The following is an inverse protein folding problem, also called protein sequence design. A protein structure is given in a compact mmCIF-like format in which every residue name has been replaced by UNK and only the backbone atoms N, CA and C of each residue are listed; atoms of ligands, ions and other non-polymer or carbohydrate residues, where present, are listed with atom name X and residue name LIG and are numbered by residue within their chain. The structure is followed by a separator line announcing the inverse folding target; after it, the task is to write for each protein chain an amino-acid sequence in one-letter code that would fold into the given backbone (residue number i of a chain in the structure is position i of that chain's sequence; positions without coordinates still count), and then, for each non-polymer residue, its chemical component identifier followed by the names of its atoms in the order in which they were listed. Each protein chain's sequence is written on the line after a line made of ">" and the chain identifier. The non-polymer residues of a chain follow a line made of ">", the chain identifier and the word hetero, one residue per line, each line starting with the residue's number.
data_IF_902919693077
#
_entry.id   IF_902919693077
#
_cell.length_a   1.000
_cell.length_b   1.000
_cell.length_c   1.000
_cell.angle_alpha   90.00
_cell.angle_beta   90.00
_cell.angle_gamma   90.00
#
_symmetry.space_group_name_H-M   'P 1'
#
loop_
_entity.id
_entity.type
_entity.pdbx_description
1 polymer ?
#
# COMPACT_ATOMS: atom_id res chain seq x y z
N UNK A 1 -18.88 -0.20 -3.90
CA UNK A 1 -19.14 -0.06 -3.14
C UNK A 1 -18.25 1.16 -2.25
N UNK A 2 -18.81 2.00 -1.09
CA UNK A 2 -17.73 2.51 -1.03
C UNK A 2 -17.50 2.19 0.35
N UNK A 3 -16.33 2.03 0.66
CA UNK A 3 -15.95 1.54 1.78
C UNK A 3 -15.58 2.69 3.10
N UNK A 4 -16.58 2.94 3.79
CA UNK A 4 -16.75 4.14 4.82
C UNK A 4 -16.60 4.19 6.46
N UNK A 5 -15.41 4.18 6.75
CA UNK A 5 -15.35 3.83 8.59
C UNK A 5 -15.24 5.41 8.86
N UNK A 6 -15.35 5.29 10.02
CA UNK A 6 -14.72 6.70 11.34
C UNK A 6 -13.02 6.56 11.21
N UNK A 7 -12.66 7.29 10.24
CA UNK A 7 -11.28 7.43 10.00
C UNK A 7 -10.53 7.87 11.51
N UNK A 8 -9.61 7.45 12.69
CA UNK A 8 -9.26 7.77 13.67
C UNK A 8 -8.26 8.65 12.38
N UNK A 9 -7.77 9.76 13.03
CA UNK A 9 -6.60 11.03 13.38
C UNK A 9 -5.58 10.20 14.04
N UNK A 10 -4.48 10.37 13.16
CA UNK A 10 -3.44 10.49 13.30
C UNK A 10 -3.10 8.54 13.51
N UNK A 11 -3.92 8.05 12.67
CA UNK A 11 -3.33 6.27 12.00
C UNK A 11 -3.20 6.09 11.04
N UNK A 12 -1.98 5.53 10.96
CA UNK A 12 -1.27 5.35 9.41
C UNK A 12 -1.42 3.60 9.28
N UNK A 13 -1.81 2.92 7.85
CA UNK A 13 -1.99 1.82 7.22
C UNK A 13 -0.67 1.59 6.30
N UNK A 14 0.36 1.22 6.67
CA UNK A 14 1.84 0.82 5.59
C UNK A 14 1.97 -0.10 4.96
N UNK A 15 1.54 -0.75 4.00
CA UNK A 15 0.89 -1.97 3.13
C UNK A 15 1.72 -2.46 2.56
N UNK A 16 3.15 -2.71 2.82
CA UNK A 16 4.41 -3.40 2.17
C UNK A 16 4.22 -4.42 1.23
N UNK A 17 4.60 -3.89 0.12
CA UNK A 17 4.85 -5.57 -1.08
C UNK A 17 5.72 -6.42 -0.32
N UNK A 18 5.29 -7.92 -0.93
CA UNK A 18 5.79 -8.79 -0.41
C UNK A 18 7.25 -9.07 -1.26
N UNK A 19 8.25 -9.11 -0.59
CA UNK A 19 9.74 -9.34 -1.06
C UNK A 19 9.76 -10.30 -1.56
N UNK A 20 9.26 -12.14 -1.36
CA UNK A 20 9.16 -13.10 -2.20
C UNK A 20 8.28 -13.08 -3.44
N UNK A 21 8.18 -11.69 -4.41
CA UNK A 21 7.73 -12.28 -5.81
C UNK A 21 8.36 -12.50 -6.50
N UNK A 22 8.59 -14.64 -6.57
CA UNK A 22 9.55 -15.00 -7.61
C UNK A 22 8.92 -14.74 -9.36
N UNK A 23 7.72 -14.41 -8.69
CA UNK A 23 6.60 -14.65 -10.01
C UNK A 23 6.55 -13.62 -10.98
N UNK A 24 7.28 -12.65 -10.85
CA UNK A 24 7.01 -11.49 -11.47
C UNK A 24 8.09 -11.06 -12.28
N UNK A 25 8.07 -11.45 -13.69
CA UNK A 25 9.52 -11.59 -14.13
C UNK A 25 10.04 -10.07 -14.81
N UNK A 26 9.01 -9.65 -14.61
CA UNK A 26 8.99 -8.10 -15.20
C UNK A 26 9.34 -6.97 -14.22
N UNK A 27 9.86 -7.49 -12.79
CA UNK A 27 9.90 -6.51 -11.69
C UNK A 27 11.34 -5.84 -11.94
N UNK A 28 11.73 -4.69 -12.56
CA UNK A 28 13.10 -4.64 -12.64
C UNK A 28 13.95 -3.92 -11.27
N UNK A 29 13.12 -3.28 -10.33
CA UNK A 29 14.06 -3.46 -8.72
C UNK A 29 14.37 -4.36 -8.49
N UNK A 30 15.05 -4.33 -7.88
CA UNK A 30 15.84 -5.80 -7.07
C UNK A 30 15.00 -5.86 -5.60
N UNK A 31 15.15 -7.43 -5.48
CA UNK A 31 14.21 -7.45 -3.50
C UNK A 31 15.01 -6.86 -2.77
N UNK A 32 16.66 -6.40 -3.27
CA UNK A 32 17.13 -6.07 -2.22
C UNK A 32 17.10 -4.32 -1.64
N UNK A 33 16.81 -3.64 -2.61
CA UNK A 33 16.22 -2.27 -3.18
C UNK A 33 14.75 -1.84 -2.49
N UNK A 34 13.99 -3.04 -2.84
CA UNK A 34 12.57 -2.47 -1.94
C UNK A 34 12.99 -3.23 -0.76
N UNK A 35 14.01 -3.76 -0.47
CA UNK A 35 13.87 -3.89 1.06
C UNK A 35 14.61 -2.67 1.59
N UNK A 36 15.71 -2.35 1.42
CA UNK A 36 16.11 -1.18 1.33
C UNK A 36 14.89 0.07 1.87
N UNK A 37 14.10 0.16 0.32
CA UNK A 37 13.28 1.70 0.65
C UNK A 37 12.26 0.84 1.47
N UNK A 38 12.07 -0.45 2.11
CA UNK A 38 10.87 -0.68 3.02
C UNK A 38 11.30 -0.41 4.28
N UNK A 39 12.87 -0.49 5.22
CA UNK A 39 13.72 -0.17 5.51
C UNK A 39 13.67 1.16 6.13
N UNK A 40 14.01 2.15 4.83
CA UNK A 40 13.96 3.83 5.17
C UNK A 40 12.95 4.24 5.27
N UNK A 41 10.94 3.53 4.96
CA UNK A 41 9.82 3.76 5.08
C UNK A 41 9.76 3.89 6.68
N UNK A 42 9.83 2.10 6.96
CA UNK A 42 9.99 2.08 8.23
C UNK A 42 10.12 2.74 9.11
N UNK A 43 11.43 2.99 8.96
CA UNK A 43 12.58 4.39 10.08
C UNK A 43 11.84 5.22 10.19
N UNK A 44 11.05 6.06 9.00
CA UNK A 44 10.45 6.98 8.86
C UNK A 44 9.22 7.35 9.68
N UNK A 45 8.70 6.02 9.37
CA UNK A 45 7.21 6.07 9.97
C UNK A 45 7.13 5.90 11.11
N UNK A 46 8.10 5.30 12.03
CA UNK A 46 8.43 5.42 13.59
C UNK A 46 8.93 6.54 14.59
N UNK A 47 9.59 7.15 13.65
CA UNK A 47 10.07 8.96 14.01
C UNK A 47 8.60 9.81 13.94
N UNK A 48 7.27 9.30 13.30
CA UNK A 48 6.42 9.94 13.61
C UNK A 48 5.48 9.84 15.25
N UNK A 49 5.94 10.17 15.94
CA UNK A 49 5.66 9.88 17.00
C UNK A 49 4.14 10.45 17.23
N UNK A 50 3.87 11.02 16.69
CA UNK A 50 1.72 11.85 16.60
C UNK A 50 1.42 11.18 15.97
N UNK A 51 1.91 9.80 15.29
CA UNK A 51 0.97 8.72 14.12
C UNK A 51 1.41 7.60 15.05
N UNK A 52 0.37 6.72 15.14
CA UNK A 52 0.21 5.10 15.27
C UNK A 52 -0.03 4.29 14.04
N UNK A 53 1.52 3.87 13.77
CA UNK A 53 1.29 2.99 12.78
C UNK A 53 1.02 1.84 12.59
N UNK A 54 0.74 1.21 11.68
CA UNK A 54 0.11 -0.10 11.61
C UNK A 54 0.91 -0.81 10.51
N UNK A 55 1.78 -1.96 10.18
CA UNK A 55 1.98 -2.66 9.23
C UNK A 55 1.28 -3.53 8.87
N UNK A 56 0.49 -3.82 7.75
CA UNK A 56 -0.02 -4.94 6.91
C UNK A 56 0.66 -5.63 6.35
N UNK A 57 0.88 -7.01 6.90
CA UNK A 57 1.50 -8.41 6.03
C UNK A 57 0.51 -9.14 5.07
N UNK A 58 0.19 -10.20 4.48
CA UNK A 58 -0.43 -10.93 3.94
C UNK A 58 -0.63 -12.07 4.97
N UNK A 59 -2.28 -12.19 5.28
CA UNK A 59 -2.84 -13.19 5.92
C UNK A 59 -1.73 -14.27 5.91
N UNK A 60 -1.68 -15.35 7.53
CA UNK A 60 -0.49 -16.51 7.38
C UNK A 60 -1.64 -17.12 7.81
N UNK A 61 -3.04 -17.20 6.20
CA UNK A 61 -3.96 -18.24 6.46
C UNK A 61 -3.96 -19.64 6.06
N UNK A 62 -2.38 -19.94 5.40
CA UNK A 62 -2.32 -21.42 4.63
C UNK A 62 -1.20 -21.87 5.46
N UNK A 63 -1.54 -22.38 6.73
CA UNK A 63 -0.56 -23.11 7.67
C UNK A 63 -0.09 -24.13 7.20
N UNK A 64 -0.97 -24.50 5.74
CA UNK A 64 -0.54 -26.35 5.83
C UNK A 64 0.00 -26.67 4.15
N UNK A 65 0.07 -25.08 3.35
CA UNK A 65 0.94 -25.41 1.71
C UNK A 65 2.38 -25.28 1.53
N UNK A 66 2.96 -26.35 1.41
CA UNK A 66 5.04 -25.71 1.03
C UNK A 66 4.77 -24.66 0.60
N UNK A 67 4.02 -24.13 -0.22
CA UNK A 67 4.85 -23.29 -1.29
C UNK A 67 3.65 -22.12 -0.69
N UNK A 68 3.35 -21.94 0.65
CA UNK A 68 3.39 -20.83 1.02
C UNK A 68 4.04 -20.18 2.79
N UNK A 69 5.07 -21.21 3.04
CA UNK A 69 6.30 -20.87 3.87
C UNK A 69 6.95 -19.70 3.70
N UNK A 70 6.87 -18.88 1.98
CA UNK A 70 7.09 -17.65 1.31
C UNK A 70 6.76 -16.72 1.98
N UNK A 71 5.38 -17.08 2.51
CA UNK A 71 4.38 -16.19 3.37
C UNK A 71 4.21 -15.87 4.83
N UNK A 72 5.45 -16.89 5.47
CA UNK A 72 5.21 -16.71 6.72
C UNK A 72 5.93 -15.28 7.13
N UNK A 73 4.90 -14.85 8.40
CA UNK A 73 5.30 -13.67 8.72
C UNK A 73 6.63 -13.54 10.21
N UNK A 74 7.31 -14.93 9.90
CA UNK A 74 8.38 -15.14 10.88
C UNK A 74 9.69 -14.97 10.06
N UNK A 75 9.32 -15.31 8.51
CA UNK A 75 10.65 -15.59 7.83
C UNK A 75 10.49 -13.96 7.28
N UNK A 76 9.50 -12.81 7.35
CA UNK A 76 9.48 -11.69 6.73
C UNK A 76 10.19 -10.79 6.98
N UNK A 77 11.60 -10.76 5.80
CA UNK A 77 12.62 -9.67 6.35
C UNK A 77 12.49 -8.60 6.69
N UNK A 78 11.02 -7.55 6.50
CA UNK A 78 10.74 -6.37 7.00
C UNK A 78 9.71 -6.54 8.44
N UNK A 79 9.25 -7.72 8.33
CA UNK A 79 8.41 -7.87 9.28
C UNK A 79 9.54 -7.82 10.82
N UNK A 80 10.36 -9.02 10.51
CA UNK A 80 11.42 -9.11 11.77
C UNK A 80 12.28 -7.63 11.79
N UNK A 81 12.99 -7.09 10.67
CA UNK A 81 13.25 -5.42 10.71
C UNK A 81 12.55 -4.68 11.63
N UNK A 82 11.42 -5.10 11.69
CA UNK A 82 10.02 -3.95 12.45
C UNK A 82 10.12 -3.97 14.01
N UNK A 83 10.65 -5.14 13.95
CA UNK A 83 10.68 -5.63 15.67
C UNK A 83 11.60 -4.62 16.57
N UNK A 84 12.47 -3.74 15.86
CA UNK A 84 13.23 -3.06 16.40
C UNK A 84 12.74 -1.80 16.33
N UNK A 85 10.77 -1.44 16.01
CA UNK A 85 10.51 -0.21 16.29
C UNK A 85 9.49 -0.48 17.14
N UNK A 86 9.49 0.54 18.38
CA UNK A 86 8.12 0.41 19.28
C UNK A 86 6.81 1.11 18.25
N UNK A 87 6.75 2.07 17.59
CA UNK A 87 5.85 2.85 17.11
C UNK A 87 4.78 2.21 16.34
N UNK A 88 5.41 0.65 15.46
CA UNK A 88 5.06 -0.08 14.66
C UNK A 88 4.33 -1.55 14.71
N UNK A 89 3.16 -1.09 14.85
CA UNK A 89 1.91 -2.33 14.72
C UNK A 89 1.85 -3.29 14.24
N UNK A 90 2.45 -4.50 14.06
CA UNK A 90 1.67 -6.04 12.91
C UNK A 90 0.28 -5.84 13.21
N UNK A 91 0.07 -5.95 11.61
CA UNK A 91 -1.40 -6.35 11.31
C UNK A 91 -1.71 -7.12 9.89
N UNK A 92 -1.70 -8.76 10.28
CA UNK A 92 -1.73 -10.05 9.71
C UNK A 92 -3.32 -10.19 9.25
N UNK A 93 -4.21 -9.55 9.20
CA UNK A 93 -5.25 -9.51 8.70
C UNK A 93 -5.91 -9.18 7.10
N UNK A 94 -6.71 -9.51 6.48
CA UNK A 94 -6.85 -9.08 5.08
C UNK A 94 -6.98 -7.79 4.92
N UNK A 95 -6.96 -7.31 3.93
CA UNK A 95 -6.66 -5.79 3.87
C UNK A 95 -8.10 -5.15 4.21
N UNK A 96 -9.16 -5.25 3.94
CA UNK A 96 -10.16 -5.20 4.31
C UNK A 96 -10.67 -5.14 6.07
N UNK A 97 -10.07 -6.09 5.96
CA UNK A 97 -10.61 -6.54 7.70
C UNK A 97 -9.33 -5.39 8.39
N UNK A 98 -8.15 -5.47 7.99
CA UNK A 98 -7.02 -4.33 8.44
C UNK A 98 -7.82 -3.00 8.63
N UNK A 99 -8.14 -2.42 7.23
CA UNK A 99 -8.90 -1.64 7.11
C UNK A 99 -9.88 -1.06 8.34
N UNK A 100 -10.63 -1.89 8.48
CA UNK A 100 -11.52 -1.64 9.85
C UNK A 100 -11.31 -2.14 11.22
N UNK A 101 -10.76 -2.26 11.22
CA UNK A 101 -9.74 -2.22 12.37
C UNK A 101 -9.15 -1.69 12.84
N UNK A 102 -8.13 -1.04 12.11
CA UNK A 102 -7.32 0.21 11.96
C UNK A 102 -8.06 1.33 12.08
N UNK A 103 -9.23 1.56 11.21
CA UNK A 103 -9.46 2.93 10.82
C UNK A 103 -9.04 4.09 10.57
N UNK A 104 -7.01 3.77 9.54
CA UNK A 104 -6.42 4.72 9.21
C UNK A 104 -7.04 5.89 8.26
N UNK A 105 -6.44 7.56 8.68
CA UNK A 105 -6.64 8.46 8.27
C UNK A 105 -5.71 8.82 6.87
N UNK A 106 -4.60 7.71 7.04
CA UNK A 106 -3.70 7.90 5.75
C UNK A 106 -3.13 6.38 5.58
N UNK A 107 -3.24 5.86 4.13
CA UNK A 107 -2.36 4.40 4.15
C UNK A 107 -1.44 4.41 2.75
N UNK A 108 -0.59 3.64 3.23
CA UNK A 108 1.36 4.11 2.28
C UNK A 108 1.26 2.81 1.92
N UNK A 109 1.09 2.55 0.34
CA UNK A 109 1.59 1.64 -0.52
C UNK A 109 3.03 1.81 -0.61
N UNK A 110 3.99 1.43 -0.68
CA UNK A 110 5.59 0.96 -1.37
C UNK A 110 5.57 0.51 -3.01
N UNK A 111 4.47 -0.16 -3.38
CA UNK A 111 4.24 0.01 -4.87
C UNK A 111 2.68 -0.33 -5.38
N UNK A 112 2.48 0.02 -6.88
CA UNK A 112 1.44 0.14 -7.14
C UNK A 112 1.03 -1.45 -7.04
N UNK A 113 -0.41 -2.10 -6.61
CA UNK A 113 -0.14 -3.74 -6.06
C UNK A 113 -1.54 -3.71 -6.19
N UNK A 114 -2.22 -5.00 -5.75
CA UNK A 114 -3.83 -5.58 -5.74
C UNK A 114 -4.66 -5.00 -4.73
N UNK A 115 -3.80 -4.52 -3.54
CA UNK A 115 -4.73 -4.21 -2.26
C UNK A 115 -5.01 -2.54 -2.68
N UNK A 116 -4.46 -2.04 -3.66
CA UNK A 116 -4.73 -0.56 -3.72
C UNK A 116 -6.17 -0.33 -4.36
N UNK A 117 -6.34 -0.86 -5.59
CA UNK A 117 -7.95 -1.53 -5.90
C UNK A 117 -9.31 -2.51 -4.75
N UNK A 118 -8.55 -1.97 -3.83
CA UNK A 118 -9.84 -2.20 -2.77
C UNK A 118 -9.73 -1.19 -1.70
N UNK A 119 -8.69 -0.65 -1.51
CA UNK A 119 -9.06 0.74 -1.26
C UNK A 119 -8.85 2.27 -2.24
N UNK A 120 -9.42 2.01 -2.69
CA UNK A 120 -9.49 3.20 -3.84
C UNK A 120 -10.44 3.99 -3.39
N UNK A 121 -11.52 3.26 -2.76
CA UNK A 121 -12.89 3.96 -2.77
C UNK A 121 -13.42 4.21 -1.43
N UNK A 122 -12.01 3.61 -0.16
CA UNK A 122 -11.70 3.98 0.77
C UNK A 122 -11.94 6.14 1.11
N UNK A 123 -12.54 5.89 2.28
CA UNK A 123 -12.41 7.47 2.89
C UNK A 123 -10.80 7.97 3.42
N UNK A 124 -10.13 7.62 2.92
CA UNK A 124 -8.53 7.60 4.01
C UNK A 124 -8.04 8.30 2.71
N UNK A 125 -6.93 9.16 2.75
CA UNK A 125 -5.94 9.57 2.41
C UNK A 125 -5.09 8.28 1.40
N UNK A 126 -4.19 8.14 0.33
CA UNK A 126 -3.76 6.94 -0.29
C UNK A 126 -2.56 7.88 -0.71
N UNK A 127 -1.36 7.01 -0.18
CA UNK A 127 0.04 7.61 -0.64
C UNK A 127 0.49 6.21 -1.57
N UNK A 128 0.89 6.55 -2.84
CA UNK A 128 1.17 5.45 -3.46
C UNK A 128 2.90 5.81 -4.10
N UNK A 129 3.99 5.32 -3.47
CA UNK A 129 5.32 4.78 -3.98
C UNK A 129 5.10 4.70 -5.54
N UNK A 130 5.64 5.40 -6.37
CA UNK A 130 5.82 4.93 -7.84
C UNK A 130 7.45 4.35 -8.24
N UNK A 131 7.72 3.34 -8.77
CA UNK A 131 9.01 3.06 -9.18
C UNK A 131 8.83 3.34 -10.56
N UNK A 132 10.42 4.18 -10.34
CA UNK A 132 10.68 4.46 -11.79
C UNK A 132 11.06 3.66 -12.90
N UNK A 133 11.13 2.32 -12.45
CA UNK A 133 11.61 0.80 -13.45
C UNK A 133 10.63 0.45 -13.91
N UNK A 134 9.05 0.42 -13.26
CA UNK A 134 8.26 0.00 -13.55
C UNK A 134 6.84 1.14 -13.59
N UNK A 135 7.49 1.96 -14.63
CA UNK A 135 5.90 2.98 -14.75
C UNK A 135 4.51 2.43 -14.75
N UNK A 136 3.90 2.95 -14.69
CA UNK A 136 2.35 3.15 -15.03
C UNK A 136 2.14 4.20 -16.48
N UNK A 137 1.61 3.30 -17.50
CA UNK A 137 1.12 4.16 -18.43
C UNK A 137 0.45 5.46 -17.91
N UNK A 138 1.02 6.66 -18.76
CA UNK A 138 0.84 8.17 -18.74
C UNK A 138 -0.99 8.20 -18.31
N UNK A 139 -1.83 7.58 -19.07
CA UNK A 139 -3.03 7.98 -19.24
C UNK A 139 -3.24 7.45 -17.55
N UNK A 140 -2.79 5.93 -17.06
CA UNK A 140 -3.26 5.43 -15.48
C UNK A 140 -2.98 6.29 -14.20
N UNK A 141 -1.59 6.97 -14.92
CA UNK A 141 -0.77 7.99 -13.73
C UNK A 141 -1.44 8.53 -13.66
N UNK A 142 -1.56 9.90 -14.92
CA UNK A 142 -2.63 11.12 -14.25
C UNK A 142 -3.99 10.62 -13.15
N UNK A 143 -4.75 9.56 -13.65
CA UNK A 143 -5.86 9.64 -12.99
C UNK A 143 -5.76 8.96 -11.71
N UNK A 144 -4.58 8.54 -11.90
CA UNK A 144 -4.22 8.18 -10.20
C UNK A 144 -3.73 9.42 -9.37
N UNK A 145 -3.14 10.20 -9.93
CA UNK A 145 -2.84 11.45 -9.57
C UNK A 145 -3.80 12.02 -8.55
N UNK A 146 -5.09 12.07 -9.59
CA UNK A 146 -6.87 12.62 -8.91
C UNK A 146 -6.95 12.31 -7.51
N UNK A 147 -6.15 10.50 -7.25
CA UNK A 147 -7.03 10.23 -6.13
C UNK A 147 -5.90 9.83 -5.23
N UNK A 148 -4.52 9.61 -5.40
CA UNK A 148 -3.47 9.22 -5.00
C UNK A 148 -2.50 10.71 -5.00
N UNK A 149 -2.05 10.60 -3.54
CA UNK A 149 -0.58 11.16 -3.71
C UNK A 149 0.57 10.60 -4.21
N UNK A 150 1.22 10.52 -5.00
CA UNK A 150 2.13 9.62 -5.49
C UNK A 150 3.82 10.30 -5.16
N UNK A 151 4.36 9.40 -4.61
CA UNK A 151 5.51 9.68 -4.33
C UNK A 151 6.78 9.14 -4.67
N UNK A 152 8.08 9.26 -4.66
CA UNK A 152 9.64 8.66 -5.15
C UNK A 152 9.77 8.80 -4.33
N UNK A 153 10.03 9.43 -3.31
CA UNK A 153 11.18 9.47 -1.72
C UNK A 153 10.47 9.64 -0.26
N UNK A 154 11.52 9.30 0.46
CA UNK A 154 10.80 9.71 2.08
C UNK A 154 10.32 11.43 2.04
N UNK A 155 11.12 12.23 1.32
CA UNK A 155 10.59 13.71 1.27
C UNK A 155 9.91 14.17 0.70
N UNK A 156 8.98 13.32 -0.37
CA UNK A 156 7.92 13.51 -1.25
C UNK A 156 7.08 12.68 -0.07
N UNK A 157 6.95 12.04 0.76
CA UNK A 157 6.16 11.00 1.67
C UNK A 157 5.99 12.33 3.17
N UNK A 158 6.65 12.30 3.38
CA UNK A 158 6.59 13.75 4.21
C UNK A 158 6.16 15.10 3.65
N UNK A 159 6.34 15.60 2.82
CA UNK A 159 5.38 16.47 2.67
C UNK A 159 3.82 16.17 2.00
N UNK A 160 3.67 14.62 2.04
CA UNK A 160 2.18 14.41 1.48
C UNK A 160 1.40 14.24 3.19
N UNK A 161 2.16 13.90 3.54
CA UNK A 161 1.71 13.75 5.11
C UNK A 161 1.34 15.20 5.73
N UNK A 162 2.10 16.10 5.60
CA UNK A 162 2.26 17.32 6.09
C UNK A 162 0.45 17.74 5.39
N UNK A 163 0.70 17.99 4.11
CA UNK A 163 -0.72 18.29 3.22
C UNK A 163 -1.73 17.83 4.15
N UNK A 164 -1.94 16.46 4.21
CA UNK A 164 -2.73 15.74 4.27
C UNK A 164 -3.35 16.27 5.46
N UNK A 165 -2.15 16.50 6.56
CA UNK A 165 -2.57 16.93 7.85
C UNK A 165 -3.44 18.86 8.28
N UNK A 166 -2.24 19.27 7.44
CA UNK A 166 -3.23 21.00 6.88
C UNK A 166 -4.53 20.69 6.41
N UNK A 167 -5.08 19.77 5.93
CA UNK A 167 -6.06 19.42 5.06
C UNK A 167 -5.77 20.25 3.85
N UNK A 168 -5.51 20.45 2.96
CA UNK A 168 -4.95 20.34 1.91
C UNK A 168 -5.34 19.97 0.53
N UNK A 169 -6.11 18.57 1.05
CA UNK A 169 -6.23 17.25 0.57
C UNK A 169 -7.55 17.47 0.10
N UNK A 170 -7.88 17.00 -1.19
CA UNK A 170 -9.28 16.79 -1.72
C UNK A 170 -9.60 15.50 -2.38
N UNK A 171 -8.59 14.48 -2.48
CA UNK A 171 -8.17 13.65 -2.98
C UNK A 171 -9.22 12.02 -2.49
N UNK A 172 -9.94 12.46 -1.15
CA UNK A 172 -10.43 11.42 -1.12
C UNK A 172 -11.76 10.73 -1.53
N UNK A 173 -12.74 11.33 -2.12
CA UNK A 173 -13.97 11.15 -3.24
C UNK A 173 -13.65 11.08 -4.53
N UNK A 174 -12.21 11.30 -4.90
CA UNK A 174 -12.36 10.69 -6.56
C UNK A 174 -12.46 9.96 -6.90
N UNK A 175 -12.75 9.23 -7.81
CA UNK A 175 -13.48 7.87 -8.43
C UNK A 175 -13.12 7.77 -9.92
N UNK A 176 -12.51 9.01 -10.79
CA UNK A 176 -11.71 8.72 -11.71
C UNK A 176 -11.21 7.48 -12.34
N UNK A 177 -9.98 7.27 -11.62
CA UNK A 177 -9.78 6.11 -11.90
C UNK A 177 -10.24 4.94 -11.27
N UNK A 178 -10.76 4.95 -10.73
CA UNK A 178 -11.82 3.50 -10.30
C UNK A 178 -12.85 3.23 -11.40
N UNK A 179 -13.16 4.25 -12.16
CA UNK A 179 -14.45 4.18 -12.61
C UNK A 179 -14.00 4.13 -13.97
N UNK A 180 -12.70 4.35 -14.67
CA UNK A 180 -12.05 4.16 -16.19
C UNK A 180 -11.10 2.79 -15.93
N UNK A 181 -11.02 2.33 -14.72
CA UNK A 181 -9.75 1.35 -14.83
C UNK A 181 -9.85 -0.02 -13.83
N UNK A 182 -11.26 0.38 -13.43
CA UNK A 182 -11.89 -0.62 -12.47
C UNK A 182 -13.20 -1.70 -12.80
N UNK A 183 -14.49 -0.61 -12.57
CA UNK A 183 -15.49 -0.51 -12.83
C UNK A 183 -15.79 -1.09 -14.67
N UNK A 184 -15.07 -0.95 -15.62
CA UNK A 184 -15.12 -1.65 -16.72
C UNK A 184 -14.52 -3.50 -16.86
N UNK A 185 -15.06 -3.53 -15.49
CA UNK A 185 -13.93 -5.45 -16.09
C UNK A 185 -14.40 -6.39 -17.06
N UNK A 186 -15.98 -5.73 -17.46
CA UNK A 186 -16.43 -6.42 -18.62
C UNK A 186 -15.59 -6.87 -20.07
N UNK A 187 -15.10 -5.35 -19.90
CA UNK A 187 -13.83 -6.10 -20.97
C UNK A 187 -12.38 -6.50 -20.70
N UNK A 188 -12.32 -6.92 -19.34
CA UNK A 188 -11.13 -7.36 -19.36
C UNK A 188 -11.25 -9.14 -18.76
N UNK A 189 -12.39 -9.05 -19.04
CA UNK A 189 -12.26 -11.03 -19.05
C UNK A 189 -11.91 -11.62 -20.00
N UNK A 190 -11.87 -11.06 -21.35
CA UNK A 190 -11.78 -11.20 -22.49
C UNK A 190 -10.30 -11.58 -23.07
N UNK A 191 -9.00 -10.84 -22.42
CA UNK A 191 -7.96 -10.57 -22.83
C UNK A 191 -6.62 -11.71 -21.80
N UNK A 192 -7.29 -12.45 -21.00
CA UNK A 192 -6.55 -12.88 -19.91
C UNK A 192 -6.18 -14.67 -20.88
N UNK A 193 -7.62 -14.94 -21.82
CA UNK A 193 -7.17 -16.18 -22.47
C UNK A 193 -6.34 -16.34 -23.81
N UNK A 194 -5.78 -15.27 -24.20
CA UNK A 194 -4.82 -15.32 -25.22
C UNK A 194 -3.62 -15.01 -24.80
N UNK A 195 -2.85 -15.68 -24.04
CA UNK A 195 -1.50 -16.30 -23.87
C UNK A 195 -1.64 -17.13 -23.14
#
# INVERSE_FOLDING_TARGET
>A
KIINVDCENKKILYVPISLNNFWKPNIQSSQTERFENQKKICKFLNNLKEYKTYLKFIPNTLKNNLILNYYNLETNPIYLYSKNYKNLNVNSNSIIKAFTLVKPKIIIFDSFSTPIYELLNSNSELIVFIDKLNPLKRDALESLKERCFLVSSIKDLNKAINLIDEKRSNKIMNRSFFDKFYKNKNNFKYKWNEY
#
